data_IF_716957062121
#
_entry.id   IF_716957062121
#
_cell.length_a   1.000
_cell.length_b   1.000
_cell.length_c   1.000
_cell.angle_alpha   90.00
_cell.angle_beta   90.00
_cell.angle_gamma   90.00
#
_symmetry.space_group_name_H-M   'P 1'
#
loop_
_entity.id
_entity.type
_entity.pdbx_description
1 polymer ?
#
# COMPACT_ATOMS: atom_id res chain seq x y z
N UNK A 1 -31.30 32.20 -9.10
CA UNK A 1 -30.85 33.90 -8.57
C UNK A 1 -29.07 33.42 -8.49
N UNK A 2 -28.44 34.31 -9.60
CA UNK A 2 -26.94 34.41 -8.92
C UNK A 2 -26.10 33.24 -9.20
N UNK A 3 -25.84 33.38 -10.88
CA UNK A 3 -24.49 32.37 -11.16
C UNK A 3 -22.87 32.91 -10.12
N UNK A 4 -22.64 32.41 -9.68
CA UNK A 4 -20.83 32.49 -9.10
C UNK A 4 -20.04 32.21 -10.70
N UNK A 5 -20.24 33.12 -11.09
CA UNK A 5 -18.89 32.99 -12.48
C UNK A 5 -17.81 33.11 -12.07
N UNK A 6 -16.68 32.27 -12.37
CA UNK A 6 -15.51 32.41 -12.59
C UNK A 6 -14.95 34.05 -12.84
N UNK A 7 -14.48 34.09 -11.37
CA UNK A 7 -13.18 35.77 -11.68
C UNK A 7 -12.19 34.84 -12.30
N UNK A 8 -12.06 35.10 -13.66
CA UNK A 8 -11.06 35.11 -14.45
C UNK A 8 -9.57 36.08 -13.67
N UNK A 9 -8.68 36.08 -13.41
CA UNK A 9 -7.79 36.77 -13.11
C UNK A 9 -7.24 37.51 -14.04
N UNK A 10 -7.31 38.74 -14.43
CA UNK A 10 -7.25 39.34 -15.27
C UNK A 10 -5.78 38.78 -15.58
N UNK A 11 -5.17 38.50 -16.81
CA UNK A 11 -3.56 38.09 -17.16
C UNK A 11 -2.76 39.24 -17.72
N UNK A 12 -3.22 40.50 -17.42
CA UNK A 12 -2.77 41.39 -17.53
C UNK A 12 -1.62 42.40 -16.32
N UNK A 13 -2.26 41.83 -15.30
CA UNK A 13 -1.61 42.09 -13.72
C UNK A 13 -0.32 41.31 -14.04
N UNK A 14 0.40 40.17 -14.38
CA UNK A 14 1.49 39.28 -14.80
C UNK A 14 2.41 40.13 -15.94
N UNK A 15 1.88 41.11 -17.39
CA UNK A 15 2.45 41.42 -17.69
C UNK A 15 3.59 42.65 -17.84
N UNK A 16 3.19 43.26 -16.35
CA UNK A 16 3.49 44.64 -16.15
C UNK A 16 4.48 44.22 -15.00
N UNK A 17 5.12 43.17 -14.45
CA UNK A 17 6.02 43.02 -13.41
C UNK A 17 7.52 43.59 -14.35
N UNK A 18 8.28 44.61 -13.99
CA UNK A 18 9.50 44.60 -14.53
C UNK A 18 10.33 43.59 -13.95
N UNK A 19 10.50 42.65 -15.31
CA UNK A 19 11.36 41.65 -15.36
C UNK A 19 13.01 42.39 -14.71
N UNK A 20 12.83 42.59 -13.25
CA UNK A 20 14.49 42.52 -12.62
C UNK A 20 15.48 41.51 -13.60
N UNK A 21 16.29 42.01 -13.97
CA UNK A 21 17.19 41.37 -14.90
C UNK A 21 17.74 40.91 -13.49
N UNK A 22 18.11 39.89 -13.18
CA UNK A 22 18.58 39.52 -11.79
C UNK A 22 20.12 38.74 -12.46
N UNK A 23 21.23 39.82 -12.06
CA UNK A 23 22.49 39.27 -12.99
C UNK A 23 23.24 38.35 -12.06
N UNK A 24 23.64 36.96 -12.86
CA UNK A 24 24.06 36.02 -12.14
C UNK A 24 25.14 35.88 -11.62
N UNK A 25 24.82 36.51 -10.68
CA UNK A 25 26.11 36.10 -9.24
C UNK A 25 26.53 35.19 -9.01
N UNK A 26 27.98 34.65 -9.90
CA UNK A 26 29.15 33.17 -9.59
C UNK A 26 29.09 33.36 -7.93
N UNK A 27 27.72 32.77 -7.76
CA UNK A 27 27.92 32.33 -6.03
C UNK A 27 28.72 31.46 -6.00
N UNK A 28 29.88 31.03 -5.75
CA UNK A 28 30.33 29.86 -4.85
C UNK A 28 29.28 28.98 -4.36
N UNK A 29 28.93 28.29 -3.91
CA UNK A 29 27.94 28.06 -2.44
C UNK A 29 28.91 27.20 -1.57
N UNK A 30 28.96 27.88 -0.37
CA UNK A 30 29.47 28.06 0.71
C UNK A 30 29.08 27.64 2.03
N UNK A 31 29.03 26.21 2.29
CA UNK A 31 28.85 26.18 3.74
C UNK A 31 28.89 26.48 4.58
N UNK A 32 28.20 27.60 4.93
CA UNK A 32 28.90 28.65 6.56
C UNK A 32 28.54 27.38 7.81
N UNK A 33 28.61 26.60 8.35
CA UNK A 33 28.27 25.93 9.05
C UNK A 33 28.42 26.75 10.44
N UNK A 34 29.23 28.03 10.58
CA UNK A 34 29.56 28.51 11.70
C UNK A 34 27.66 29.39 11.77
N UNK A 35 27.21 30.68 11.10
CA UNK A 35 26.08 30.74 10.50
C UNK A 35 25.02 29.86 10.60
N UNK A 36 24.99 28.69 10.30
CA UNK A 36 23.58 27.52 10.87
C UNK A 36 23.58 27.32 12.30
N UNK A 37 25.17 27.12 12.97
CA UNK A 37 24.73 27.12 14.33
C UNK A 37 24.04 27.98 14.99
N UNK A 38 25.02 29.25 14.62
CA UNK A 38 23.88 30.50 15.59
C UNK A 38 22.62 30.83 15.28
N UNK A 39 22.17 30.98 14.13
CA UNK A 39 21.02 30.82 13.64
C UNK A 39 20.20 29.56 14.26
N UNK A 40 20.56 28.23 14.34
CA UNK A 40 19.61 27.25 14.88
C UNK A 40 19.68 27.47 16.69
N UNK A 41 20.84 28.19 17.18
CA UNK A 41 20.69 28.53 18.89
C UNK A 41 19.31 29.93 18.83
N UNK A 42 19.22 30.80 17.71
CA UNK A 42 18.69 31.75 17.54
C UNK A 42 16.97 31.33 17.61
N UNK A 43 16.38 30.29 17.05
CA UNK A 43 15.24 29.21 16.86
C UNK A 43 15.35 28.36 18.04
N UNK A 44 15.95 27.75 18.61
CA UNK A 44 15.79 26.51 19.72
C UNK A 44 14.93 27.63 20.55
N UNK A 45 13.85 26.86 21.03
CA UNK A 45 13.19 27.16 22.16
C UNK A 45 12.87 26.05 23.22
N UNK A 46 13.59 26.06 24.51
CA UNK A 46 13.50 25.48 25.74
C UNK A 46 12.48 24.98 26.08
N UNK A 47 11.57 24.41 25.28
CA UNK A 47 10.20 23.84 26.01
C UNK A 47 10.03 22.39 26.20
N UNK A 48 8.68 22.22 27.35
CA UNK A 48 8.89 20.86 27.38
C UNK A 48 8.46 20.04 25.90
N UNK A 49 8.40 18.51 26.11
CA UNK A 49 8.88 17.87 25.30
C UNK A 49 6.89 17.19 24.69
N UNK A 50 6.16 17.61 26.00
CA UNK A 50 4.79 17.57 25.77
C UNK A 50 4.23 18.70 24.39
N UNK A 51 4.68 19.88 24.15
CA UNK A 51 5.14 20.88 23.61
C UNK A 51 4.77 21.07 22.17
N UNK A 52 6.20 20.05 22.01
CA UNK A 52 6.75 19.68 20.39
C UNK A 52 6.54 18.35 19.90
N UNK A 53 5.36 17.40 20.87
CA UNK A 53 5.32 15.97 20.20
C UNK A 53 6.28 15.55 19.17
N UNK A 54 7.54 15.93 19.06
CA UNK A 54 8.64 15.33 17.84
C UNK A 54 9.40 14.41 18.39
N UNK A 55 9.43 13.47 17.72
CA UNK A 55 9.95 12.15 17.53
C UNK A 55 10.58 11.63 16.27
N UNK A 56 12.17 12.14 16.79
CA UNK A 56 13.25 11.36 15.34
C UNK A 56 13.69 10.12 15.39
N UNK A 57 12.88 9.32 14.73
CA UNK A 57 13.63 7.77 14.08
C UNK A 57 14.81 7.66 13.06
N UNK A 58 15.23 7.15 13.58
CA UNK A 58 16.41 7.10 12.42
C UNK A 58 16.28 6.22 11.66
N UNK A 59 16.82 6.09 10.06
CA UNK A 59 15.94 5.07 8.95
C UNK A 59 17.04 4.21 9.02
N UNK A 60 16.58 2.69 8.89
CA UNK A 60 17.81 2.36 8.56
C UNK A 60 18.79 2.63 7.93
N UNK A 61 18.09 3.27 6.26
CA UNK A 61 19.29 3.75 5.90
C UNK A 61 20.48 4.84 6.13
N UNK A 62 20.39 5.08 7.45
CA UNK A 62 21.47 5.84 8.15
C UNK A 62 21.97 5.27 8.55
N UNK A 63 22.29 3.71 8.92
CA UNK A 63 23.06 2.88 9.59
C UNK A 63 24.03 2.25 8.55
N UNK A 64 25.10 3.25 8.23
CA UNK A 64 26.64 2.37 8.10
C UNK A 64 26.85 2.60 6.35
N UNK A 65 26.70 3.57 5.61
CA UNK A 65 26.97 4.11 4.40
C UNK A 65 28.67 3.43 4.05
N UNK A 66 29.71 2.76 4.92
CA UNK A 66 30.06 2.17 4.87
C UNK A 66 30.72 0.89 3.72
N UNK A 67 29.66 -0.03 3.80
CA UNK A 67 29.73 -1.30 2.91
C UNK A 67 28.78 -1.41 1.86
N UNK A 68 28.00 -0.50 1.75
CA UNK A 68 27.07 -0.99 0.33
C UNK A 68 27.42 -0.11 -0.63
N UNK A 69 28.67 -0.27 -1.74
CA UNK A 69 28.20 0.11 -3.14
C UNK A 69 27.61 -1.23 -4.23
N UNK A 70 26.20 -0.61 -3.87
CA UNK A 70 25.10 -1.10 -4.63
C UNK A 70 24.19 -0.07 -4.93
N UNK A 71 23.90 0.41 -6.04
CA UNK A 71 22.98 1.80 -6.46
C UNK A 71 22.28 2.15 -5.67
N UNK A 72 22.31 3.12 -4.67
CA UNK A 72 20.97 3.93 -4.40
C UNK A 72 20.16 4.49 -4.74
N UNK A 73 20.33 4.06 -6.55
CA UNK A 73 18.95 4.74 -7.16
C UNK A 73 18.10 3.29 -7.56
N UNK A 74 18.71 1.69 -7.02
CA UNK A 74 17.63 0.75 -7.50
C UNK A 74 16.50 0.95 -6.26
N UNK A 75 16.60 1.25 -5.11
CA UNK A 75 15.73 1.32 -3.84
C UNK A 75 14.92 2.57 -4.32
N UNK A 76 14.93 3.66 -4.60
CA UNK A 76 14.65 4.93 -4.06
C UNK A 76 13.14 4.91 -5.92
N UNK A 77 13.88 3.82 -6.76
CA UNK A 77 12.73 4.27 -7.78
C UNK A 77 11.68 2.86 -7.57
N UNK A 78 11.77 1.91 -6.35
CA UNK A 78 10.59 1.20 -6.10
C UNK A 78 9.69 1.72 -4.80
N UNK A 79 8.70 2.13 -5.77
CA UNK A 79 7.27 2.73 -4.88
C UNK A 79 7.01 1.79 -3.46
N UNK A 80 6.46 1.07 -4.31
CA UNK A 80 6.30 -0.21 -3.19
C UNK A 80 6.80 -0.26 -1.85
N UNK A 81 8.29 -0.34 -1.93
CA UNK A 81 9.26 -0.72 -0.75
C UNK A 81 9.58 0.65 -0.29
N UNK A 82 9.52 1.61 -0.88
CA UNK A 82 9.48 3.40 -0.47
C UNK A 82 8.29 3.32 0.61
N UNK A 83 7.27 3.48 0.44
CA UNK A 83 6.42 3.39 1.28
C UNK A 83 6.27 2.41 2.38
N UNK A 84 6.56 1.40 2.29
CA UNK A 84 6.90 0.19 3.07
C UNK A 84 8.02 0.58 3.78
N UNK A 85 9.04 1.43 4.08
CA UNK A 85 9.84 2.36 4.70
C UNK A 85 9.19 3.57 5.75
N UNK A 86 8.78 4.43 4.80
CA UNK A 86 7.61 5.31 5.18
C UNK A 86 6.57 4.72 6.35
N UNK A 87 6.02 3.82 6.26
CA UNK A 87 5.32 3.12 6.90
C UNK A 87 5.71 2.19 8.36
N UNK A 88 6.85 1.59 7.95
CA UNK A 88 7.61 1.22 9.38
C UNK A 88 8.25 2.21 10.47
N UNK A 89 9.21 3.60 9.57
CA UNK A 89 9.58 4.36 10.36
C UNK A 89 8.41 5.04 11.28
N UNK A 90 7.31 5.73 10.52
CA UNK A 90 5.82 5.88 11.08
C UNK A 90 5.57 5.37 12.43
N UNK A 91 5.38 3.87 12.02
CA UNK A 91 4.91 2.65 13.02
C UNK A 91 5.88 2.92 14.29
N UNK A 92 7.10 2.79 13.85
CA UNK A 92 8.10 3.54 14.98
C UNK A 92 8.52 4.34 15.64
N UNK A 93 7.99 5.74 15.47
CA UNK A 93 8.11 6.82 15.81
C UNK A 93 6.92 6.71 16.77
N UNK A 94 5.22 6.52 16.33
CA UNK A 94 4.18 6.42 17.16
C UNK A 94 4.14 5.45 18.33
N UNK A 95 5.03 4.52 18.35
CA UNK A 95 4.93 3.34 19.36
C UNK A 95 6.19 3.81 20.05
N UNK A 96 7.31 4.99 20.28
CA UNK A 96 8.02 5.80 21.25
C UNK A 96 7.30 6.82 21.65
N UNK A 97 6.13 7.37 20.80
CA UNK A 97 5.63 8.44 21.30
C UNK A 97 4.33 8.03 22.32
N UNK A 98 4.02 6.66 22.26
CA UNK A 98 2.89 6.12 22.97
C UNK A 98 3.88 5.84 24.34
N UNK A 99 4.90 5.17 24.24
CA UNK A 99 5.65 4.82 25.29
C UNK A 99 5.55 6.30 26.45
N UNK A 100 6.04 7.35 25.64
CA UNK A 100 6.07 8.19 26.44
C UNK A 100 4.91 9.10 27.29
N UNK A 101 4.07 9.51 26.38
CA UNK A 101 2.44 9.57 26.64
C UNK A 101 2.00 8.84 27.68
N UNK A 102 2.16 7.65 27.80
CA UNK A 102 2.05 6.22 28.14
C UNK A 102 2.46 6.58 30.19
N UNK A 103 3.58 7.25 29.92
CA UNK A 103 4.22 7.36 31.13
C UNK A 103 3.90 8.91 31.97
N UNK A 104 3.64 9.72 31.30
CA UNK A 104 3.13 11.10 31.61
C UNK A 104 1.65 10.78 31.46
N UNK A 105 0.90 9.61 31.62
CA UNK A 105 -0.42 9.46 32.04
C UNK A 105 -1.86 9.87 30.98
N UNK A 106 -1.02 10.56 29.74
CA UNK A 106 -1.91 11.32 29.14
C UNK A 106 -2.86 9.99 28.10
N UNK A 107 -4.00 10.01 27.75
CA UNK A 107 -4.84 9.69 26.77
C UNK A 107 -4.72 9.77 25.44
N UNK A 108 -4.23 8.78 24.72
CA UNK A 108 -3.86 8.64 23.54
C UNK A 108 -5.07 7.93 22.40
N UNK A 109 -6.16 7.63 22.74
CA UNK A 109 -6.98 7.10 22.23
C UNK A 109 -8.22 8.29 21.88
N UNK A 110 -8.92 8.07 20.81
CA UNK A 110 -9.61 8.70 20.74
C UNK A 110 -11.20 7.98 21.17
N UNK A 111 -12.24 8.70 22.23
CA UNK A 111 -12.99 7.41 22.67
C UNK A 111 -14.33 7.86 21.09
N UNK A 112 -14.93 6.44 21.32
CA UNK A 112 -15.77 6.07 20.31
C UNK A 112 -17.19 7.52 20.15
N UNK A 113 -17.10 7.81 21.67
CA UNK A 113 -18.75 8.86 21.93
C UNK A 113 -18.02 10.37 22.10
N UNK A 114 -16.48 10.90 21.09
CA UNK A 114 -16.30 12.12 21.30
C UNK A 114 -16.62 12.66 19.54
N UNK A 115 -17.85 12.72 19.29
CA UNK A 115 -17.63 13.62 18.23
C UNK A 115 -17.58 15.28 17.62
N UNK A 116 -16.13 15.00 17.53
CA UNK A 116 -15.42 16.99 17.00
C UNK A 116 -15.22 16.30 15.57
N UNK A 117 -15.15 17.65 15.03
CA UNK A 117 -14.33 17.50 13.30
C UNK A 117 -14.04 17.21 13.24
N UNK A 118 -13.62 16.14 12.33
CA UNK A 118 -12.84 15.33 11.57
C UNK A 118 -12.26 15.99 10.10
N UNK A 119 -10.80 15.77 10.06
CA UNK A 119 -10.38 15.84 8.67
C UNK A 119 -10.97 16.12 7.64
N UNK A 120 -11.83 14.75 7.34
CA UNK A 120 -12.87 14.63 5.91
C UNK A 120 -14.07 14.54 6.69
N UNK A 121 -14.61 14.73 5.61
CA UNK A 121 -16.31 14.99 5.80
C UNK A 121 -17.29 13.37 6.22
N UNK A 122 -17.85 13.16 6.63
CA UNK A 122 -18.42 11.68 6.68
C UNK A 122 -19.60 11.54 5.38
N UNK A 123 -20.17 12.21 4.29
CA UNK A 123 -20.06 12.13 3.33
C UNK A 123 -19.18 11.85 2.11
N UNK A 124 -17.81 12.14 2.27
CA UNK A 124 -16.75 11.64 1.60
C UNK A 124 -16.10 10.39 1.88
N UNK A 125 -16.45 10.07 3.40
CA UNK A 125 -16.11 8.46 3.71
C UNK A 125 -17.00 7.46 3.54
N UNK A 126 -18.23 7.81 3.15
CA UNK A 126 -18.65 7.21 2.58
C UNK A 126 -18.70 6.49 1.13
N UNK A 127 -18.69 7.50 0.48
CA UNK A 127 -18.03 7.69 -0.82
C UNK A 127 -17.16 6.57 -1.01
N UNK A 128 -15.60 6.62 -0.26
CA UNK A 128 -14.91 5.81 -0.34
C UNK A 128 -14.95 4.52 0.13
N UNK A 129 -15.94 4.06 1.12
CA UNK A 129 -16.42 3.18 1.60
C UNK A 129 -17.14 2.13 0.19
N UNK A 130 -18.12 3.27 -0.01
CA UNK A 130 -18.58 2.19 -1.28
C UNK A 130 -17.81 2.21 -2.39
N UNK A 131 -16.93 2.90 -2.79
CA UNK A 131 -15.64 2.05 -3.95
C UNK A 131 -14.97 1.23 -3.66
N UNK A 132 -14.51 0.92 -2.08
CA UNK A 132 -13.84 -0.35 -1.35
C UNK A 132 -14.75 -1.50 -1.37
N UNK A 133 -16.12 -1.51 -0.89
CA UNK A 133 -16.98 -2.23 -1.28
C UNK A 133 -16.99 -3.01 -2.53
N UNK A 134 -17.33 -1.74 -3.77
CA UNK A 134 -17.33 -2.16 -4.94
C UNK A 134 -16.30 -3.07 -5.66
N UNK A 135 -14.97 -2.88 -5.04
CA UNK A 135 -13.66 -3.44 -5.51
C UNK A 135 -14.11 -4.73 -5.20
N UNK A 136 -14.34 -4.92 -4.02
CA UNK A 136 -14.19 -6.10 -3.50
C UNK A 136 -15.47 -7.33 -3.82
N UNK A 137 -16.54 -6.34 -4.19
CA UNK A 137 -17.27 -7.69 -4.85
C UNK A 137 -16.91 -7.85 -6.42
N UNK A 138 -16.36 -7.09 -6.98
CA UNK A 138 -15.62 -7.18 -8.42
C UNK A 138 -14.59 -8.73 -8.38
N UNK A 139 -13.80 -8.42 -7.59
CA UNK A 139 -12.65 -9.77 -6.48
C UNK A 139 -13.27 -10.67 -6.38
N UNK A 140 -14.21 -10.86 -5.35
CA UNK A 140 -15.58 -11.98 -5.64
C UNK A 140 -16.10 -12.63 -6.30
N UNK A 141 -16.86 -11.60 -7.17
CA UNK A 141 -17.20 -11.96 -8.50
C UNK A 141 -16.43 -12.45 -9.83
N UNK A 142 -15.16 -12.28 -9.72
CA UNK A 142 -13.90 -12.73 -10.63
C UNK A 142 -13.23 -14.16 -10.15
N UNK A 143 -13.50 -14.35 -8.67
CA UNK A 143 -13.03 -15.75 -8.20
C UNK A 143 -14.47 -16.61 -8.23
N UNK A 144 -15.44 -16.30 -7.98
CA UNK A 144 -16.53 -17.24 -8.13
C UNK A 144 -16.27 -17.24 -9.68
N UNK A 145 -16.21 -16.75 -10.47
CA UNK A 145 -16.70 -17.58 -11.77
C UNK A 145 -15.42 -18.04 -12.57
N UNK A 146 -14.08 -18.26 -11.60
CA UNK A 146 -13.40 -18.85 -11.98
C UNK A 146 -13.27 -20.56 -10.98
N UNK A 147 -13.71 -19.92 -10.41
CA UNK A 147 -14.10 -21.21 -9.60
C UNK A 147 -15.18 -22.00 -9.99
N UNK A 148 -15.99 -21.72 -10.41
CA UNK A 148 -17.29 -22.41 -11.48
C UNK A 148 -16.18 -22.72 -12.91
N UNK A 149 -15.45 -22.16 -13.67
CA UNK A 149 -14.96 -22.40 -14.84
C UNK A 149 -13.73 -24.09 -14.59
N UNK A 150 -13.47 -23.98 -13.73
CA UNK A 150 -12.54 -25.00 -13.03
C UNK A 150 -13.47 -26.50 -12.13
N UNK A 151 -14.20 -26.15 -12.03
CA UNK A 151 -15.15 -27.04 -11.31
C UNK A 151 -16.08 -27.45 -12.70
N UNK A 152 -16.32 -26.65 -14.22
CA UNK A 152 -16.82 -27.46 -15.21
C UNK A 152 -15.87 -28.74 -15.69
N UNK A 153 -14.61 -27.79 -15.65
CA UNK A 153 -13.43 -28.34 -16.17
C UNK A 153 -13.15 -29.87 -15.43
N UNK A 154 -12.74 -30.02 -14.37
CA UNK A 154 -12.80 -31.51 -13.35
C UNK A 154 -14.22 -31.73 -13.56
N UNK A 155 -15.15 -31.85 -13.79
CA UNK A 155 -16.36 -32.34 -13.92
C UNK A 155 -16.63 -33.19 -15.18
N UNK A 156 -15.91 -32.70 -16.35
CA UNK A 156 -16.09 -33.25 -17.51
C UNK A 156 -14.40 -34.02 -17.74
N UNK A 157 -13.55 -33.73 -17.13
CA UNK A 157 -12.17 -35.24 -17.12
C UNK A 157 -13.21 -35.96 -15.86
N UNK A 158 -13.86 -35.69 -14.43
CA UNK A 158 -14.49 -36.72 -14.00
C UNK A 158 -15.08 -37.81 -14.97
N UNK A 159 -16.34 -37.24 -15.62
CA UNK A 159 -17.08 -37.86 -16.14
C UNK A 159 -16.19 -38.63 -17.71
N UNK A 160 -15.58 -38.56 -18.31
CA UNK A 160 -14.40 -38.77 -19.24
C UNK A 160 -13.68 -39.96 -18.72
N UNK A 161 -13.29 -39.87 -17.20
CA UNK A 161 -12.40 -40.84 -16.63
C UNK A 161 -13.15 -41.98 -15.96
N UNK A 162 -14.24 -41.60 -15.55
CA UNK A 162 -15.30 -42.50 -15.00
C UNK A 162 -15.69 -43.69 -16.42
N UNK A 163 -16.02 -43.04 -17.25
CA UNK A 163 -16.58 -43.92 -18.24
C UNK A 163 -15.22 -44.83 -19.37
N UNK A 164 -14.19 -44.31 -18.86
CA UNK A 164 -13.27 -45.43 -19.38
C UNK A 164 -13.01 -46.41 -18.46
N UNK A 165 -12.97 -45.73 -17.25
CA UNK A 165 -12.96 -46.95 -16.27
C UNK A 165 -13.95 -47.77 -16.20
N UNK A 166 -14.95 -47.71 -16.61
CA UNK A 166 -16.33 -48.57 -16.96
C UNK A 166 -16.33 -49.16 -18.14
N UNK A 167 -15.43 -48.78 -19.49
CA UNK A 167 -15.02 -49.45 -20.65
C UNK A 167 -13.80 -50.83 -19.78
N UNK A 168 -12.99 -49.95 -19.03
CA UNK A 168 -11.68 -50.75 -18.96
C UNK A 168 -12.42 -52.53 -17.47
N UNK A 169 -13.70 -51.98 -16.96
CA UNK A 169 -13.86 -53.15 -16.28
C UNK A 169 -14.59 -54.01 -16.51
N UNK A 170 -15.84 -53.21 -17.76
CA UNK A 170 -16.36 -54.29 -18.60
C UNK A 170 -15.56 -54.94 -19.28
N UNK A 171 -14.52 -54.70 -20.21
CA UNK A 171 -13.08 -56.07 -21.05
C UNK A 171 -12.65 -56.35 -19.70
N UNK A 172 -12.09 -56.13 -18.91
CA UNK A 172 -11.36 -57.10 -18.03
C UNK A 172 -12.33 -58.35 -17.68
N UNK A 173 -13.68 -57.98 -17.30
CA UNK A 173 -14.85 -58.58 -16.94
C UNK A 173 -15.08 -59.96 -18.04
N UNK A 174 -15.07 -59.47 -19.50
CA UNK A 174 -15.44 -60.36 -20.58
C UNK A 174 -13.76 -60.99 -20.54
N UNK A 175 -12.71 -60.52 -20.75
CA UNK A 175 -11.53 -61.71 -20.83
C UNK A 175 -11.96 -62.46 -19.43
N UNK A 176 -11.90 -62.60 -18.48
CA UNK A 176 -11.98 -63.43 -16.84
C UNK A 176 -13.09 -64.49 -17.82
N UNK A 177 -14.29 -63.76 -18.62
CA UNK A 177 -15.37 -64.93 -18.69
C UNK A 177 -14.96 -65.57 -19.58
N UNK A 178 -14.30 -65.20 -20.83
CA UNK A 178 -13.63 -66.09 -21.87
C UNK A 178 -12.83 -67.07 -21.78
N UNK A 179 -11.82 -66.32 -20.45
CA UNK A 179 -10.58 -67.64 -19.69
C UNK A 179 -11.24 -68.57 -19.01
N UNK A 180 -12.44 -68.33 -18.50
CA UNK A 180 -13.29 -69.81 -18.08
C UNK A 180 -13.80 -70.61 -18.34
N UNK A 181 -14.33 -69.94 -19.87
CA UNK A 181 -15.07 -70.90 -20.80
C UNK A 181 -14.24 -71.63 -21.89
N UNK A 182 -13.05 -71.04 -21.63
CA UNK A 182 -11.79 -71.81 -22.19
C UNK A 182 -10.99 -73.13 -21.41
N UNK A 183 -11.28 -72.75 -20.24
CA UNK A 183 -10.99 -73.59 -18.95
C UNK A 183 -11.92 -74.73 -18.85
N UNK A 184 -13.51 -74.71 -19.24
CA UNK A 184 -14.63 -75.72 -19.30
C UNK A 184 -14.36 -76.48 -20.49
N UNK A 185 -13.97 -76.00 -21.44
CA UNK A 185 -14.21 -76.57 -23.09
C UNK A 185 -13.32 -77.67 -22.97
N UNK A 186 -11.78 -77.83 -22.21
CA UNK A 186 -10.69 -78.35 -22.24
C UNK A 186 -10.54 -79.38 -20.66
N UNK A 187 -12.11 -79.61 -21.03
CA UNK A 187 -12.31 -81.15 -19.99
C UNK A 187 -12.93 -81.78 -21.19
#
# INVERSE_FOLDING_TARGET
>A
MSDLSDVSIDDDFVSNIPSVATQKRNIIPVNNVVGLQEKLKDFQLNLDWIEKLDITVKSSTDTDSSDKKGGIDTEAEHDFKREMLFYNQALQGVTKAFKRLKKMGIPTKRPDDYFAEMAKSDAHMLKVREKLLNKQMVVERTEKVRALREQKKQGKKIQREIIESRKREKKQMINALKKTKKRKNGC
#
